data_IF_541867367585
#
_entry.id   IF_541867367585
#
_cell.length_a   1.000
_cell.length_b   1.000
_cell.length_c   1.000
_cell.angle_alpha   90.00
_cell.angle_beta   90.00
_cell.angle_gamma   90.00
#
_symmetry.space_group_name_H-M   'P 1'
#
loop_
_entity.id
_entity.type
_entity.pdbx_description
1 polymer ?
#
# COMPACT_ATOMS: atom_id res chain seq x y z
N UNK A 1 -3.36 10.33 16.29
CA UNK A 1 -2.33 11.00 16.48
C UNK A 1 -1.39 11.96 15.48
N UNK A 2 -1.64 13.55 16.01
CA UNK A 2 -1.35 14.94 15.55
C UNK A 2 -0.07 15.49 15.94
N UNK A 3 0.88 15.93 15.22
CA UNK A 3 1.46 16.81 16.04
C UNK A 3 2.93 16.42 16.14
N UNK A 4 3.55 15.19 16.30
CA UNK A 4 4.60 15.05 16.72
C UNK A 4 6.13 15.06 15.89
N UNK A 5 5.80 15.28 14.39
CA UNK A 5 7.24 15.30 13.35
C UNK A 5 7.10 17.16 13.41
N UNK A 6 8.78 16.84 13.40
CA UNK A 6 9.11 18.17 12.78
C UNK A 6 9.03 17.85 11.40
N UNK A 7 8.72 18.75 10.73
CA UNK A 7 9.04 18.96 8.94
C UNK A 7 9.77 19.52 8.67
N UNK A 8 10.83 19.01 8.46
CA UNK A 8 12.05 19.81 8.11
C UNK A 8 12.11 19.72 6.33
N UNK A 9 11.38 21.30 6.52
CA UNK A 9 11.23 21.41 4.77
C UNK A 9 12.58 22.11 4.46
N UNK A 10 13.15 21.71 3.02
CA UNK A 10 14.20 23.19 2.37
C UNK A 10 14.19 24.37 2.63
N UNK A 11 15.16 24.83 3.28
CA UNK A 11 15.31 26.58 2.76
C UNK A 11 14.87 27.23 1.64
N UNK A 12 13.84 27.81 1.29
CA UNK A 12 13.36 28.47 -0.33
C UNK A 12 14.76 28.97 -1.18
N UNK A 13 15.91 29.72 -0.16
CA UNK A 13 16.97 29.98 -0.98
C UNK A 13 17.41 28.74 -1.33
N UNK A 14 17.58 27.68 -0.66
CA UNK A 14 18.04 26.39 -1.24
C UNK A 14 17.80 25.70 -2.46
N UNK A 15 16.67 25.71 -2.22
CA UNK A 15 15.34 25.54 -3.22
C UNK A 15 15.98 26.28 -4.75
N UNK A 16 15.53 27.47 -4.20
CA UNK A 16 15.95 28.16 -5.66
C UNK A 16 17.71 27.87 -6.51
N UNK A 17 18.50 27.92 -5.79
CA UNK A 17 19.74 27.65 -5.90
C UNK A 17 20.11 26.28 -6.53
N UNK A 18 19.02 25.20 -6.11
CA UNK A 18 19.64 24.24 -6.74
C UNK A 18 18.72 24.13 -8.15
N UNK A 19 17.44 24.45 -8.21
CA UNK A 19 15.90 24.47 -9.40
C UNK A 19 17.38 25.21 -10.48
N UNK A 20 18.24 26.49 -10.37
CA UNK A 20 19.14 26.95 -11.28
C UNK A 20 20.27 26.11 -11.35
N UNK A 21 20.78 25.82 -10.47
CA UNK A 21 21.89 24.58 -11.16
C UNK A 21 20.76 23.31 -11.79
N UNK A 22 20.00 23.26 -11.69
CA UNK A 22 19.03 21.90 -12.46
C UNK A 22 19.37 22.53 -13.61
N UNK A 23 19.18 23.59 -14.04
CA UNK A 23 18.63 24.37 -15.50
C UNK A 23 20.00 24.30 -16.17
N UNK A 24 21.16 24.46 -15.53
CA UNK A 24 22.32 24.66 -15.69
C UNK A 24 22.69 22.95 -16.55
N UNK A 25 22.72 22.23 -15.87
CA UNK A 25 22.89 20.65 -15.65
C UNK A 25 21.80 20.09 -16.78
N UNK A 26 20.89 20.46 -17.11
CA UNK A 26 20.17 19.75 -17.79
C UNK A 26 20.53 20.39 -19.38
N UNK A 27 21.34 21.41 -19.64
CA UNK A 27 21.97 21.78 -21.17
C UNK A 27 23.52 20.92 -20.79
N UNK A 28 23.83 20.26 -20.22
CA UNK A 28 25.56 19.41 -19.92
C UNK A 28 25.41 18.54 -21.23
N UNK A 29 26.90 18.19 -21.53
CA UNK A 29 26.66 17.19 -22.48
C UNK A 29 26.97 15.80 -21.30
N UNK A 30 27.03 15.68 -20.51
CA UNK A 30 26.94 15.08 -19.42
C UNK A 30 25.65 14.27 -19.27
N UNK A 31 24.41 15.43 -19.02
CA UNK A 31 22.98 14.94 -19.11
C UNK A 31 22.21 14.59 -20.43
N UNK A 32 22.73 15.16 -21.88
CA UNK A 32 22.62 14.73 -22.85
C UNK A 32 23.03 12.65 -23.12
N UNK A 33 24.05 12.71 -22.42
CA UNK A 33 24.42 11.42 -22.66
C UNK A 33 23.73 10.44 -21.81
N UNK A 34 23.36 10.79 -20.53
CA UNK A 34 22.06 9.85 -19.81
C UNK A 34 20.89 10.30 -20.60
N UNK A 35 20.17 10.79 -21.43
CA UNK A 35 19.24 10.84 -22.23
C UNK A 35 19.19 9.44 -23.12
N UNK A 36 20.72 9.50 -23.57
CA UNK A 36 21.11 8.95 -24.63
C UNK A 36 20.74 7.40 -24.30
N UNK A 37 21.22 7.09 -23.16
CA UNK A 37 21.40 5.74 -22.45
C UNK A 37 19.82 5.15 -22.56
N UNK A 38 18.70 6.22 -23.10
CA UNK A 38 17.54 5.54 -23.00
C UNK A 38 16.62 4.94 -22.11
N UNK A 39 17.45 4.55 -20.55
CA UNK A 39 16.71 3.92 -19.35
C UNK A 39 16.12 5.04 -18.65
N UNK A 40 14.80 4.39 -18.29
CA UNK A 40 14.12 5.27 -17.23
C UNK A 40 15.17 4.24 -15.90
N UNK A 41 15.87 5.28 -14.86
CA UNK A 41 16.56 4.69 -13.71
C UNK A 41 15.64 3.99 -12.70
N UNK A 42 14.18 4.39 -12.68
CA UNK A 42 13.20 3.64 -11.51
C UNK A 42 12.53 2.32 -12.17
N UNK A 43 12.08 2.23 -13.39
CA UNK A 43 11.38 1.05 -13.78
C UNK A 43 12.21 0.43 -14.66
N UNK A 44 13.37 0.76 -15.10
CA UNK A 44 14.51 0.23 -16.33
C UNK A 44 14.03 0.03 -17.23
N UNK A 45 13.05 0.29 -17.73
CA UNK A 45 12.57 0.47 -18.99
C UNK A 45 13.05 1.61 -20.21
N UNK A 46 12.68 0.43 -21.65
CA UNK A 46 13.21 1.83 -22.72
C UNK A 46 12.69 3.06 -23.17
N UNK A 47 13.06 4.38 -23.35
CA UNK A 47 12.04 5.54 -23.55
C UNK A 47 13.39 6.13 -24.92
N UNK A 48 12.32 6.77 -25.21
CA UNK A 48 12.99 8.15 -26.11
C UNK A 48 13.30 9.33 -25.36
N UNK A 49 14.44 10.08 -25.82
CA UNK A 49 14.70 10.88 -24.92
C UNK A 49 13.68 12.14 -24.78
N UNK A 50 13.01 12.07 -25.27
CA UNK A 50 11.79 13.44 -25.47
C UNK A 50 11.17 12.76 -24.31
N UNK A 51 11.10 11.14 -23.68
CA UNK A 51 9.77 10.68 -23.05
C UNK A 51 10.81 10.70 -21.39
N UNK A 52 11.96 10.79 -21.55
CA UNK A 52 12.75 11.19 -20.14
C UNK A 52 12.77 12.41 -19.54
N UNK A 53 12.98 12.65 -18.26
CA UNK A 53 12.69 13.56 -17.63
C UNK A 53 13.91 13.28 -16.83
N UNK A 54 14.80 14.65 -15.86
CA UNK A 54 15.13 14.97 -15.17
C UNK A 54 14.35 14.87 -13.49
N UNK A 55 14.86 13.49 -13.08
CA UNK A 55 14.44 13.80 -11.54
C UNK A 55 15.44 13.82 -11.21
N UNK A 56 15.30 14.03 -9.20
CA UNK A 56 16.20 14.60 -7.92
C UNK A 56 15.86 12.96 -6.88
N UNK A 57 17.07 12.11 -6.84
CA UNK A 57 16.60 11.08 -6.62
C UNK A 57 16.30 11.41 -4.98
N UNK A 58 17.15 12.32 -4.16
CA UNK A 58 16.71 13.18 -3.02
C UNK A 58 16.22 14.42 -3.30
N UNK A 59 14.65 14.81 -3.84
CA UNK A 59 14.45 15.75 -3.80
C UNK A 59 14.67 16.59 -3.68
N UNK A 60 14.82 18.42 -4.15
CA UNK A 60 15.64 19.82 -3.80
C UNK A 60 14.48 20.12 -2.59
N UNK A 61 13.29 19.96 -2.54
CA UNK A 61 12.18 20.42 -1.54
C UNK A 61 12.52 19.52 -0.07
N UNK A 62 13.39 18.51 -0.42
CA UNK A 62 14.15 17.64 0.69
C UNK A 62 15.32 17.98 1.30
N UNK A 63 16.00 19.02 0.40
CA UNK A 63 17.41 19.17 0.81
C UNK A 63 18.55 18.91 -0.20
N UNK A 64 17.73 18.19 -1.21
CA UNK A 64 18.97 17.12 -2.33
C UNK A 64 19.48 18.42 -2.88
N UNK A 65 20.75 18.03 -3.39
CA UNK A 65 21.90 19.11 -4.42
C UNK A 65 21.58 18.19 -6.60
N UNK A 66 21.36 19.51 -6.89
CA UNK A 66 21.51 19.54 -8.30
C UNK A 66 23.00 18.97 -8.60
N UNK A 67 22.95 17.58 -8.60
CA UNK A 67 24.91 17.40 -9.00
C UNK A 67 24.13 15.91 -10.05
N UNK A 68 25.80 15.67 -10.63
CA UNK A 68 25.35 14.03 -11.11
C UNK A 68 24.98 12.89 -10.05
N UNK A 69 25.63 13.37 -9.16
CA UNK A 69 24.94 11.52 -8.27
C UNK A 69 23.92 11.57 -7.61
N UNK A 70 22.93 12.71 -7.84
CA UNK A 70 21.46 12.70 -7.44
C UNK A 70 20.42 13.11 -8.31
N UNK A 71 20.87 13.43 -9.64
CA UNK A 71 20.10 13.31 -10.48
C UNK A 71 20.20 11.99 -11.93
N UNK A 72 18.97 11.60 -11.81
CA UNK A 72 18.80 10.52 -13.08
C UNK A 72 17.76 10.76 -14.16
N UNK A 73 17.82 10.11 -15.25
CA UNK A 73 16.66 10.14 -16.14
C UNK A 73 15.27 9.18 -15.69
N UNK A 74 14.29 10.05 -15.81
CA UNK A 74 12.92 9.18 -15.40
C UNK A 74 12.36 9.27 -16.14
N UNK A 75 11.19 8.45 -16.92
CA UNK A 75 9.93 8.92 -17.62
C UNK A 75 8.90 9.36 -16.57
N UNK A 76 8.49 10.19 -17.24
CA UNK A 76 6.91 11.07 -16.31
C UNK A 76 5.84 10.47 -15.77
N UNK A 77 5.78 9.14 -16.24
CA UNK A 77 5.31 7.91 -15.23
C UNK A 77 5.62 8.04 -13.78
N UNK A 78 6.86 7.78 -13.71
CA UNK A 78 7.89 6.92 -12.68
C UNK A 78 8.21 8.20 -11.99
N UNK A 79 8.50 9.67 -12.48
CA UNK A 79 8.82 10.84 -11.62
C UNK A 79 7.37 11.35 -11.08
N UNK A 80 6.27 11.42 -11.78
CA UNK A 80 4.88 11.00 -11.46
C UNK A 80 5.10 10.97 -10.19
N UNK A 81 4.98 10.00 -10.53
CA UNK A 81 4.45 8.66 -8.93
C UNK A 81 5.66 8.63 -7.64
N UNK A 82 6.65 8.97 -8.01
CA UNK A 82 7.70 9.25 -7.17
C UNK A 82 7.42 11.00 -6.34
N UNK A 83 7.46 11.86 -7.06
CA UNK A 83 6.98 13.02 -6.46
C UNK A 83 7.75 13.55 -5.63
N UNK A 84 7.58 13.92 -4.19
CA UNK A 84 8.91 14.59 -3.02
C UNK A 84 9.26 13.83 -2.10
N UNK A 85 8.81 12.28 -2.95
CA UNK A 85 9.66 10.86 -1.68
C UNK A 85 10.84 11.19 -2.11
N UNK A 86 11.51 10.89 -1.04
CA UNK A 86 13.05 10.14 -0.95
C UNK A 86 12.83 8.84 -0.74
N UNK A 87 14.33 8.24 -1.09
CA UNK A 87 14.15 6.32 -1.54
C UNK A 87 13.58 6.04 -0.02
N UNK A 88 14.20 6.68 1.36
CA UNK A 88 13.53 6.33 2.90
C UNK A 88 12.25 6.10 2.95
N UNK A 89 11.71 7.90 1.65
CA UNK A 89 10.08 7.20 2.23
C UNK A 89 9.18 6.21 1.17
N UNK A 90 9.98 6.39 0.48
CA UNK A 90 9.40 5.09 -0.32
C UNK A 90 9.36 3.69 -0.17
N UNK A 91 10.58 3.62 0.85
CA UNK A 91 10.60 2.18 1.40
C UNK A 91 9.71 1.87 2.48
N UNK A 92 9.62 3.20 3.69
CA UNK A 92 8.97 3.41 4.25
C UNK A 92 6.87 3.06 3.72
N UNK A 93 7.02 3.63 2.98
CA UNK A 93 5.23 3.37 2.49
C UNK A 93 4.88 2.40 2.22
N UNK A 94 5.77 1.54 1.26
CA UNK A 94 5.90 -0.31 0.81
C UNK A 94 5.95 -0.81 2.04
N UNK A 95 6.84 -0.72 3.61
CA UNK A 95 6.70 -1.35 5.03
C UNK A 95 5.18 -0.70 5.32
N UNK A 96 4.40 0.16 5.40
CA UNK A 96 3.02 0.76 5.65
C UNK A 96 2.23 0.36 4.92
N UNK A 97 2.44 -0.17 3.74
CA UNK A 97 1.18 -1.04 3.00
C UNK A 97 1.41 -2.46 3.86
N UNK A 98 -0.19 -2.76 3.71
CA UNK A 98 -0.77 -4.01 4.82
C UNK A 98 0.33 -4.93 3.85
N UNK A 99 0.79 -6.35 4.60
CA UNK A 99 1.34 -7.28 4.35
C UNK A 99 0.61 -8.30 3.47
N UNK A 100 0.68 -9.32 2.88
CA UNK A 100 -0.42 -9.41 2.47
C UNK A 100 -0.19 -11.33 2.11
N UNK A 101 -0.53 -12.16 3.12
CA UNK A 101 -0.65 -14.09 3.60
C UNK A 101 -1.30 -14.34 2.52
N UNK A 102 -1.39 -15.64 1.46
CA UNK A 102 -2.11 -15.95 0.65
C UNK A 102 -2.44 -17.34 1.63
N UNK A 103 -3.64 -17.84 1.73
CA UNK A 103 -3.71 -19.22 2.53
C UNK A 103 -4.07 -20.22 1.46
N UNK A 104 -3.82 -21.69 1.54
CA UNK A 104 -3.78 -22.60 0.65
C UNK A 104 -5.79 -22.61 0.90
N UNK A 105 -6.53 -23.27 -0.10
CA UNK A 105 -7.80 -23.03 0.12
C UNK A 105 -8.11 -21.77 -0.65
N UNK A 106 -8.06 -21.29 -0.50
CA UNK A 106 -8.46 -19.75 -0.38
C UNK A 106 -8.27 -18.76 0.74
N UNK A 107 -8.94 -17.45 0.04
CA UNK A 107 -8.25 -16.49 1.24
C UNK A 107 -7.37 -15.96 1.66
N UNK A 108 -7.18 -14.83 2.10
CA UNK A 108 -5.64 -14.45 2.70
C UNK A 108 -5.67 -13.98 4.06
N UNK A 109 -4.26 -13.83 5.32
CA UNK A 109 -4.16 -12.85 5.97
C UNK A 109 -3.72 -11.41 5.58
N UNK A 110 -4.43 -10.36 6.23
CA UNK A 110 -3.80 -8.96 5.37
C UNK A 110 -3.10 -8.24 6.72
N UNK A 111 -1.88 -8.05 6.87
CA UNK A 111 -1.08 -7.52 7.76
C UNK A 111 -0.59 -5.93 8.36
N UNK A 112 -0.72 -5.55 8.71
CA UNK A 112 0.12 -4.57 9.12
C UNK A 112 0.61 -4.22 10.51
N UNK A 113 1.93 -3.89 10.76
CA UNK A 113 2.93 -4.17 12.21
C UNK A 113 2.74 -5.37 12.85
N UNK A 114 2.00 -5.50 13.81
CA UNK A 114 1.61 -6.32 14.75
C UNK A 114 -0.05 -7.13 14.59
N UNK A 115 -0.89 -6.66 13.65
CA UNK A 115 -2.18 -5.93 13.51
C UNK A 115 -2.70 -6.77 12.40
N UNK A 116 -3.53 -7.97 12.49
CA UNK A 116 -3.84 -8.59 11.35
C UNK A 116 -5.38 -8.81 11.32
N UNK A 117 -6.22 -8.65 9.97
CA UNK A 117 -7.12 -9.09 9.43
C UNK A 117 -7.24 -10.52 8.82
N UNK A 118 -8.28 -11.03 8.65
CA UNK A 118 -8.08 -12.73 7.66
C UNK A 118 -9.57 -12.19 6.55
N UNK A 119 -9.52 -12.36 5.51
CA UNK A 119 -10.26 -12.15 4.31
C UNK A 119 -10.70 -13.86 3.97
N UNK A 120 -12.30 -13.93 3.96
CA UNK A 120 -12.55 -15.00 3.43
C UNK A 120 -11.57 -16.50 3.72
N UNK A 121 -10.78 -16.73 4.69
CA UNK A 121 -9.85 -17.96 5.31
C UNK A 121 -10.51 -19.68 5.03
N UNK A 122 -10.19 -20.06 3.93
CA UNK A 122 -10.84 -21.43 3.96
C UNK A 122 -10.07 -22.60 5.07
N UNK A 123 -9.08 -21.81 6.19
CA UNK A 123 -8.03 -22.75 6.59
C UNK A 123 -7.78 -22.21 7.83
N UNK A 124 -8.28 -22.79 9.31
CA UNK A 124 -8.14 -21.41 10.14
C UNK A 124 -7.07 -21.96 10.63
N UNK A 125 -6.22 -23.52 10.31
CA UNK A 125 -5.20 -23.59 11.36
C UNK A 125 -4.01 -23.03 10.27
N UNK A 126 -3.60 -22.66 9.00
CA UNK A 126 -2.96 -21.87 8.13
C UNK A 126 -2.93 -20.58 8.63
N UNK A 127 -4.33 -19.52 9.35
CA UNK A 127 -4.08 -18.73 9.75
C UNK A 127 -3.36 -18.59 11.12
N UNK A 128 -3.67 -19.30 11.91
CA UNK A 128 -2.80 -19.16 13.39
C UNK A 128 -1.90 -19.77 13.28
N UNK A 129 -0.95 -20.42 12.00
CA UNK A 129 0.20 -20.70 11.99
C UNK A 129 0.53 -19.32 11.21
N UNK A 130 0.61 -18.47 10.24
CA UNK A 130 0.93 -17.23 10.36
C UNK A 130 0.96 -16.18 11.45
N UNK A 131 -0.34 -16.30 12.20
CA UNK A 131 -0.31 -15.17 13.33
C UNK A 131 0.94 -15.67 14.43
N UNK A 132 1.22 -17.07 14.44
CA UNK A 132 2.16 -17.11 15.33
C UNK A 132 3.57 -16.75 14.93
N UNK A 133 3.68 -17.58 13.56
CA UNK A 133 5.02 -17.18 12.72
C UNK A 133 5.50 -15.53 12.92
N UNK A 134 4.48 -14.63 12.69
CA UNK A 134 4.80 -13.18 12.40
C UNK A 134 4.36 -11.99 13.46
N UNK A 135 3.95 -13.23 15.21
CA UNK A 135 3.61 -12.36 15.81
C UNK A 135 2.34 -11.41 16.07
N UNK A 136 1.19 -12.06 14.84
CA UNK A 136 -0.01 -10.92 14.95
C UNK A 136 -1.19 -11.04 15.48
N UNK A 137 -1.72 -9.93 15.91
CA UNK A 137 -2.96 -9.81 16.49
C UNK A 137 -4.18 -10.44 15.54
N UNK A 138 -4.97 -11.07 15.53
CA UNK A 138 -5.85 -11.36 15.01
C UNK A 138 -7.26 -10.16 15.48
N UNK A 139 -7.72 -9.20 14.59
CA UNK A 139 -9.03 -8.48 15.40
C UNK A 139 -9.95 -9.14 14.40
N UNK A 140 -10.21 -9.18 13.45
CA UNK A 140 -11.40 -9.66 12.43
C UNK A 140 -10.75 -10.63 11.46
N UNK A 141 -12.08 -11.33 11.35
CA UNK A 141 -12.32 -12.05 9.97
C UNK A 141 -13.18 -11.49 9.25
N UNK A 142 -12.84 -11.17 7.89
CA UNK A 142 -14.05 -10.71 7.19
C UNK A 142 -14.56 -11.47 6.24
N UNK A 143 -15.77 -12.06 5.59
CA UNK A 143 -16.59 -12.80 5.04
C UNK A 143 -16.89 -12.24 3.29
N UNK A 144 -16.34 -12.41 2.40
CA UNK A 144 -17.01 -11.40 1.41
C UNK A 144 -18.39 -12.04 0.64
N UNK A 145 -18.28 -13.64 1.43
CA UNK A 145 -19.39 -14.01 1.24
C UNK A 145 -19.95 -15.62 2.14
N UNK A 146 -21.07 -15.96 1.91
CA UNK A 146 -21.05 -17.63 3.08
C UNK A 146 -20.54 -18.52 2.54
N UNK A 147 -19.58 -18.81 2.03
CA UNK A 147 -18.76 -19.95 1.28
C UNK A 147 -18.66 -20.74 2.93
N UNK A 148 -19.41 -22.37 2.81
CA UNK A 148 -19.26 -22.88 3.98
C UNK A 148 -17.62 -23.16 4.72
N UNK A 149 -16.83 -23.59 3.65
CA UNK A 149 -15.22 -23.51 4.02
C UNK A 149 -14.90 -22.48 5.05
N UNK A 150 -15.15 -21.20 4.36
CA UNK A 150 -14.96 -19.84 5.05
C UNK A 150 -15.70 -19.59 6.26
N UNK A 151 -16.74 -19.92 6.54
CA UNK A 151 -17.86 -20.25 7.93
C UNK A 151 -17.15 -20.97 8.68
N UNK A 152 -16.53 -21.91 8.04
CA UNK A 152 -16.36 -23.26 9.11
C UNK A 152 -14.61 -22.61 9.98
N UNK A 153 -14.11 -21.98 8.97
CA UNK A 153 -12.63 -21.51 9.63
C UNK A 153 -13.45 -20.20 10.50
N UNK A 154 -13.97 -19.37 10.10
CA UNK A 154 -14.13 -18.22 10.79
C UNK A 154 -14.73 -18.43 12.34
N UNK A 155 -15.37 -19.41 12.29
CA UNK A 155 -16.05 -19.84 13.32
C UNK A 155 -15.33 -20.72 14.64
N UNK A 156 -13.97 -21.20 13.75
CA UNK A 156 -12.81 -21.25 14.28
C UNK A 156 -11.69 -21.01 15.15
N UNK A 157 -12.02 -19.55 13.88
CA UNK A 157 -10.60 -19.12 14.52
C UNK A 157 -11.41 -17.61 15.59
N UNK A 158 -12.17 -17.31 15.66
CA UNK A 158 -13.32 -16.48 16.54
C UNK A 158 -13.26 -16.88 18.05
N UNK A 159 -13.71 -18.41 18.07
CA UNK A 159 -13.58 -19.21 19.33
C UNK A 159 -12.00 -19.27 19.76
N UNK A 160 -10.68 -19.60 18.86
CA UNK A 160 -9.46 -19.39 19.26
C UNK A 160 -8.73 -18.21 19.74
N UNK A 161 -9.22 -17.30 18.95
CA UNK A 161 -8.86 -15.80 18.81
C UNK A 161 -9.57 -14.57 20.18
N UNK A 162 -10.88 -15.14 19.75
CA UNK A 162 -11.95 -13.88 20.04
C UNK A 162 -11.71 -13.13 18.97
N UNK A 163 -11.65 -12.55 17.83
CA UNK A 163 -11.69 -12.27 16.97
C UNK A 163 -13.33 -12.07 16.37
N UNK A 164 -13.46 -10.88 15.76
CA UNK A 164 -15.06 -10.62 15.47
C UNK A 164 -15.35 -11.16 13.72
N UNK A 165 -16.30 -11.44 13.64
CA UNK A 165 -16.59 -12.06 12.06
C UNK A 165 -17.60 -11.01 11.77
N UNK A 166 -17.00 -10.50 10.70
CA UNK A 166 -17.98 -9.59 9.66
C UNK A 166 -18.32 -10.01 8.18
N UNK A 167 -19.33 -9.92 7.71
CA UNK A 167 -19.78 -10.48 6.56
C UNK A 167 -20.94 -9.71 6.00
N UNK A 168 -21.57 -9.35 4.84
CA UNK A 168 -22.30 -9.27 4.07
C UNK A 168 -23.86 -9.69 4.67
N UNK A 169 -24.94 -9.83 4.98
CA UNK A 169 -26.31 -9.93 5.28
C UNK A 169 -26.45 -11.16 4.35
N UNK A 170 -26.70 -12.06 5.11
CA UNK A 170 -27.04 -13.94 4.80
C UNK A 170 -25.89 -14.60 4.54
N UNK A 171 -24.64 -14.05 4.85
CA UNK A 171 -23.40 -14.71 4.79
C UNK A 171 -23.39 -16.25 5.78
N UNK A 172 -24.41 -15.61 7.09
CA UNK A 172 -24.44 -16.47 7.90
C UNK A 172 -25.82 -16.83 8.48
N UNK A 173 -26.35 -18.02 7.82
CA UNK A 173 -27.48 -18.12 7.49
C UNK A 173 -28.22 -18.71 8.93
N UNK A 174 -27.56 -18.75 10.26
CA UNK A 174 -27.52 -19.35 11.49
C UNK A 174 -28.00 -17.55 12.33
N UNK A 175 -26.78 -16.62 11.57
CA UNK A 175 -27.12 -15.21 12.68
C UNK A 175 -25.99 -15.31 13.62
N UNK A 176 -25.63 -16.36 14.42
CA UNK A 176 -24.72 -16.64 15.46
C UNK A 176 -23.05 -16.17 15.17
N UNK A 177 -23.07 -16.16 13.96
CA UNK A 177 -21.23 -16.65 13.85
C UNK A 177 -20.77 -14.72 13.15
N UNK A 178 -21.33 -14.16 12.65
CA UNK A 178 -21.58 -12.64 11.99
C UNK A 178 -21.51 -11.49 12.73
N UNK A 179 -20.84 -11.06 14.04
CA UNK A 179 -21.04 -9.88 14.52
C UNK A 179 -21.41 -8.88 14.08
N UNK A 180 -21.13 -8.14 13.03
CA UNK A 180 -20.88 -7.04 12.18
C UNK A 180 -21.52 -7.26 10.84
N UNK A 181 -22.79 -6.83 10.28
CA UNK A 181 -23.15 -6.57 8.68
C UNK A 181 -22.45 -5.68 7.95
N UNK A 182 -21.97 -6.26 6.86
CA UNK A 182 -21.22 -4.90 6.12
C UNK A 182 -22.30 -4.67 4.73
N UNK A 183 -22.31 -3.32 4.52
CA UNK A 183 -23.21 -3.06 2.97
C UNK A 183 -22.22 -2.44 2.73
N UNK A 184 -22.90 -2.58 1.25
CA UNK A 184 -21.92 -1.58 0.05
C UNK A 184 -22.12 -0.47 -0.03
N UNK A 185 -20.76 0.30 -0.68
CA UNK A 185 -21.02 1.96 -0.28
C UNK A 185 -20.44 2.17 1.13
N UNK A 186 -20.83 1.30 2.12
CA UNK A 186 -19.66 1.31 3.23
C UNK A 186 -18.23 1.54 3.33
N UNK A 187 -17.42 2.30 4.13
CA UNK A 187 -16.13 2.52 4.25
C UNK A 187 -15.98 1.64 5.63
N UNK A 188 -15.08 0.82 5.65
CA UNK A 188 -14.52 -0.61 6.67
C UNK A 188 -13.45 0.61 6.83
N UNK A 189 -13.25 0.47 8.42
CA UNK A 189 -11.97 1.18 8.93
C UNK A 189 -11.67 -0.49 9.61
N UNK A 190 -10.10 -0.87 9.53
CA UNK A 190 -9.53 -1.59 10.65
C UNK A 190 -8.10 -1.67 10.56
N UNK A 191 -7.38 -1.89 11.65
CA UNK A 191 -6.22 -1.65 11.93
C UNK A 191 -4.69 -1.76 10.80
N UNK A 192 -5.18 -2.42 9.55
CA UNK A 192 -4.51 -2.89 8.77
C UNK A 192 -5.14 -1.66 7.44
N UNK A 193 -5.68 -1.09 7.53
CA UNK A 193 -6.25 -0.20 6.53
C UNK A 193 -7.84 0.42 6.04
N UNK A 194 -7.95 1.47 5.66
CA UNK A 194 -9.37 1.37 5.18
C UNK A 194 -9.92 1.05 3.67
N UNK A 195 -10.84 0.15 4.11
CA UNK A 195 -12.02 0.18 2.86
C UNK A 195 -12.97 0.22 2.43
N UNK A 196 -13.08 0.07 0.72
CA UNK A 196 -14.37 0.78 0.64
C UNK A 196 -15.06 -0.88 0.36
N UNK A 197 -15.94 -1.10 0.76
CA UNK A 197 -16.92 -2.10 0.58
C UNK A 197 -17.84 -1.95 -1.23
N UNK A 198 -17.78 -2.59 -1.88
CA UNK A 198 -18.43 -2.75 -3.12
C UNK A 198 -19.06 -3.88 -3.52
N UNK A 199 -20.07 -4.35 -3.86
CA UNK A 199 -20.92 -5.47 -4.62
C UNK A 199 -20.05 -6.07 -5.45
N UNK A 200 -20.15 -7.15 -4.98
CA UNK A 200 -19.21 -8.82 -5.89
C UNK A 200 -20.75 -8.60 -6.78
N UNK A 201 -20.08 -8.91 -8.43
CA UNK A 201 -21.00 -9.10 -9.34
C UNK A 201 -22.32 -9.89 -9.00
N UNK A 202 -22.46 -10.33 -8.09
CA UNK A 202 -23.82 -11.19 -7.75
C UNK A 202 -24.36 -10.59 -6.52
N UNK A 203 -25.51 -11.33 -6.29
CA UNK A 203 -26.56 -10.19 -5.78
C UNK A 203 -26.39 -10.84 -3.98
N UNK A 204 -25.34 -11.30 -3.76
CA UNK A 204 -25.40 -11.83 -2.37
C UNK A 204 -24.25 -11.35 -1.68
N UNK A 205 -23.03 -11.33 -2.27
CA UNK A 205 -21.93 -10.61 -2.01
C UNK A 205 -20.95 -9.60 -2.10
N UNK A 206 -20.11 -8.91 -1.53
CA UNK A 206 -19.19 -8.20 -0.95
C UNK A 206 -17.54 -8.08 -1.81
N UNK A 207 -17.20 -6.83 -1.73
CA UNK A 207 -15.64 -7.06 -2.15
C UNK A 207 -14.85 -6.05 -1.50
N UNK A 208 -13.68 -6.08 -0.76
CA UNK A 208 -13.03 -5.24 -0.27
C UNK A 208 -11.96 -4.27 -1.52
N UNK A 209 -12.02 -2.90 -1.51
CA UNK A 209 -11.38 -2.48 -2.14
C UNK A 209 -10.34 -1.38 -1.02
N UNK A 210 -9.12 -1.70 -0.85
CA UNK A 210 -8.31 -1.34 0.28
C UNK A 210 -7.94 0.45 -0.40
N UNK A 211 -8.17 0.95 0.03
CA UNK A 211 -7.96 2.81 -0.18
C UNK A 211 -6.36 3.26 0.06
N UNK A 212 -5.84 3.49 -0.81
CA UNK A 212 -4.62 4.41 -0.05
C UNK A 212 -4.67 4.75 0.81
N UNK A 213 -3.82 5.13 1.81
CA UNK A 213 -3.75 5.70 2.73
C UNK A 213 -3.56 7.12 2.36
N UNK A 214 -4.47 7.93 2.42
CA UNK A 214 -4.23 9.36 1.62
C UNK A 214 -2.91 10.15 1.87
N UNK A 215 -2.43 10.05 1.42
CA UNK A 215 -0.63 11.09 1.05
C UNK A 215 -1.31 12.50 1.60
N UNK A 216 -1.16 12.83 3.10
CA UNK A 216 -0.85 13.86 3.18
C UNK A 216 -0.19 14.80 2.29
#
# INVERSE_FOLDING_TARGET
MTGDWIDIQADPRHVARERARARVLRGSAWWRQQLAAGRCHYCGAVFPPAELTMDHVIPVARGGRSIPGNVVPACTACNRTKRHLTPAEQVLATLDAPQRHPLAGGGEVMARGHQAIALDPADAGGVLDILERDALILHAVVLTQGAPPALAAAADLSRETGCLVMGPAGADTSQDLVHRVLQAGEMLETPVGTFRIVPAGNAAGIRLELQASGSR
#
